data_IF_039775161703
#
_entry.id   IF_039775161703
#
_cell.length_a   1.000
_cell.length_b   1.000
_cell.length_c   1.000
_cell.angle_alpha   90.00
_cell.angle_beta   90.00
_cell.angle_gamma   90.00
#
_symmetry.space_group_name_H-M   'P 1'
#
loop_
_entity.id
_entity.type
_entity.pdbx_description
1 polymer ?
#
# COMPACT_ATOMS: atom_id res chain seq x y z
N UNK A 1 -20.88 17.65 8.11
CA UNK A 1 -20.95 16.20 8.94
C UNK A 1 -20.97 15.38 8.30
N UNK A 2 -21.66 15.83 6.91
CA UNK A 2 -22.27 14.48 6.20
C UNK A 2 -21.22 14.19 5.05
N UNK A 3 -20.70 14.80 4.78
CA UNK A 3 -19.37 15.00 3.42
C UNK A 3 -18.14 13.99 3.80
N UNK A 4 -17.30 13.69 5.79
CA UNK A 4 -16.62 13.73 6.64
C UNK A 4 -17.31 11.92 6.16
N UNK A 5 -18.69 11.63 6.44
CA UNK A 5 -19.43 10.72 6.86
C UNK A 5 -19.00 9.30 5.47
N UNK A 6 -19.48 10.21 4.42
CA UNK A 6 -19.39 9.21 2.98
C UNK A 6 -17.82 8.94 2.58
N UNK A 7 -16.72 10.28 2.90
CA UNK A 7 -15.48 9.89 2.48
C UNK A 7 -15.06 8.80 3.27
N UNK A 8 -15.08 8.82 4.70
CA UNK A 8 -15.02 7.48 5.54
C UNK A 8 -15.78 6.35 4.91
N UNK A 9 -17.01 6.06 4.57
CA UNK A 9 -17.64 4.85 4.16
C UNK A 9 -16.57 4.46 2.88
N UNK A 10 -16.38 5.33 2.08
CA UNK A 10 -15.93 5.22 0.65
C UNK A 10 -14.08 4.94 1.27
N UNK A 11 -14.09 5.47 2.21
CA UNK A 11 -11.88 4.65 2.45
C UNK A 11 -12.25 3.50 2.69
N UNK A 12 -13.34 3.35 3.73
CA UNK A 12 -13.25 1.59 4.15
C UNK A 12 -13.65 0.44 2.79
N UNK A 13 -14.17 0.91 2.14
CA UNK A 13 -14.73 -0.16 0.52
C UNK A 13 -13.57 0.06 0.11
N UNK A 14 -12.69 0.79 -0.23
CA UNK A 14 -11.53 0.95 -1.00
C UNK A 14 -10.73 0.14 -0.26
N UNK A 15 -10.14 0.38 0.91
CA UNK A 15 -9.37 -0.21 2.15
C UNK A 15 -9.36 -2.07 1.88
N UNK A 16 -10.51 -2.55 2.05
CA UNK A 16 -10.86 -3.22 1.92
C UNK A 16 -10.72 -4.56 0.17
N UNK A 17 -11.20 -3.71 -0.95
CA UNK A 17 -10.43 -4.06 -2.24
C UNK A 17 -9.34 -4.13 -2.50
N UNK A 18 -8.66 -2.73 -1.81
CA UNK A 18 -7.33 -2.85 -1.86
C UNK A 18 -6.37 -3.89 -1.08
N UNK A 19 -6.89 -4.41 0.28
CA UNK A 19 -6.34 -5.10 0.73
C UNK A 19 -6.29 -6.70 0.31
N UNK A 20 -7.77 -7.28 -0.26
CA UNK A 20 -7.95 -8.21 -1.11
C UNK A 20 -6.92 -8.72 -2.51
N UNK A 21 -6.62 -7.16 -3.07
CA UNK A 21 -5.35 -6.95 -4.02
C UNK A 21 -4.22 -7.70 -3.54
N UNK A 22 -3.65 -7.14 -2.56
CA UNK A 22 -2.60 -7.39 -1.71
C UNK A 22 -2.63 -8.68 -1.07
N UNK A 23 -3.47 -9.31 -0.63
CA UNK A 23 -3.95 -10.38 -0.33
C UNK A 23 -3.25 -11.65 -1.35
N UNK A 24 -3.65 -11.55 -2.70
CA UNK A 24 -3.78 -11.94 -3.71
C UNK A 24 -2.03 -12.33 -4.17
N UNK A 25 -1.60 -11.09 -3.52
CA UNK A 25 0.31 -10.94 -4.44
C UNK A 25 0.90 -11.39 -3.13
N UNK A 26 0.30 -11.42 -1.92
CA UNK A 26 1.22 -11.88 -0.85
C UNK A 26 0.88 -13.36 -0.38
N UNK A 27 -0.04 -14.19 -0.95
CA UNK A 27 -0.04 -15.86 -0.73
C UNK A 27 0.02 -16.32 -1.99
N UNK A 28 0.42 -15.66 -3.16
CA UNK A 28 1.10 -16.26 -4.19
C UNK A 28 2.58 -17.57 -3.81
N UNK A 29 2.87 -18.34 -4.40
CA UNK A 29 4.18 -19.19 -3.98
C UNK A 29 4.94 -19.21 -5.32
N UNK A 30 5.88 -18.54 -4.94
CA UNK A 30 6.45 -17.43 -4.12
C UNK A 30 5.91 -16.22 -3.89
N UNK A 31 5.47 -15.51 -2.59
CA UNK A 31 4.93 -14.38 -2.49
C UNK A 31 5.78 -13.31 -3.13
N UNK A 32 4.54 -12.06 -3.82
CA UNK A 32 5.03 -11.41 -4.44
C UNK A 32 5.16 -9.96 -3.39
N UNK A 33 5.91 -9.22 -3.60
CA UNK A 33 5.70 -7.99 -2.65
C UNK A 33 5.21 -6.68 -3.72
N UNK A 34 4.97 -6.03 -4.10
CA UNK A 34 4.88 -4.49 -5.06
C UNK A 34 5.67 -3.38 -4.75
N UNK A 35 6.30 -2.82 -3.71
CA UNK A 35 7.13 -2.14 -3.34
C UNK A 35 6.58 -0.76 -3.92
N UNK A 36 5.90 -0.81 -5.03
CA UNK A 36 5.30 0.95 -5.67
C UNK A 36 4.52 1.42 -5.07
N UNK A 37 3.44 1.10 -4.17
CA UNK A 37 1.67 1.46 -3.41
C UNK A 37 1.76 2.80 -3.05
N UNK A 38 0.94 3.40 -4.02
CA UNK A 38 0.66 5.04 -4.43
C UNK A 38 -0.68 5.20 -4.69
N UNK A 39 -1.26 6.37 -4.53
CA UNK A 39 -2.53 6.85 -5.08
C UNK A 39 -2.64 6.47 -6.30
N UNK A 40 -1.91 7.03 -7.11
CA UNK A 40 -1.53 6.76 -8.43
C UNK A 40 -1.53 5.16 -9.46
N UNK A 41 -1.54 4.72 -8.53
CA UNK A 41 -1.24 3.01 -8.78
C UNK A 41 -2.67 1.74 -8.30
N UNK A 42 -3.74 2.98 -7.99
CA UNK A 42 -4.79 2.65 -7.81
C UNK A 42 -5.87 3.18 -9.01
N UNK A 43 -6.62 2.19 -9.59
CA UNK A 43 -7.20 1.77 -10.63
C UNK A 43 -8.77 2.10 -10.30
N UNK A 44 -10.13 3.08 -10.57
CA UNK A 44 -11.15 2.82 -10.10
C UNK A 44 -11.55 1.90 -11.32
N UNK A 45 -12.56 1.22 -11.29
CA UNK A 45 -13.89 0.84 -12.24
C UNK A 45 -15.17 1.06 -12.10
N UNK A 46 -15.55 2.59 -12.86
CA UNK A 46 -16.79 2.71 -12.63
C UNK A 46 -17.95 2.10 -13.01
N UNK A 47 -17.59 0.90 -13.80
CA UNK A 47 -18.56 0.10 -13.86
C UNK A 47 -19.09 -1.19 -14.04
N UNK A 48 -18.12 -1.52 -12.78
CA UNK A 48 -17.90 -2.82 -12.09
C UNK A 48 -19.38 -3.16 -11.00
N UNK A 49 -20.05 -2.00 -10.73
CA UNK A 49 -21.70 -2.88 -10.56
C UNK A 49 -22.54 -1.96 -10.12
N UNK A 50 -23.65 -1.63 -9.87
CA UNK A 50 -24.84 -0.93 -9.15
C UNK A 50 -24.82 -0.90 -7.99
N UNK A 51 -23.75 -1.05 -7.09
CA UNK A 51 -24.02 -1.07 -6.11
C UNK A 51 -22.95 -0.93 -4.84
N UNK A 52 -21.67 -0.41 -5.31
CA UNK A 52 -20.57 -0.37 -4.58
C UNK A 52 -18.73 0.19 -5.27
N UNK A 53 -18.28 0.31 -4.82
CA UNK A 53 -16.52 0.98 -4.91
C UNK A 53 -15.93 -0.04 -5.85
N UNK A 54 -15.32 0.09 -6.63
CA UNK A 54 -14.43 -0.87 -7.34
C UNK A 54 -13.33 0.19 -7.63
N UNK A 55 -11.98 -0.78 -7.11
CA UNK A 55 -10.94 -0.49 -7.28
C UNK A 55 -9.76 -1.13 -7.18
N UNK A 56 -8.69 -1.73 -7.65
CA UNK A 56 -7.76 -2.60 -8.13
C UNK A 56 -6.01 -1.71 -8.13
N UNK A 57 -5.78 -2.99 -7.63
CA UNK A 57 -4.11 -2.24 -7.76
C UNK A 57 -3.44 -2.79 -9.13
N UNK A 58 -2.42 -1.61 -9.50
CA UNK A 58 -2.14 -1.57 -10.94
C UNK A 58 -0.26 -1.37 -10.87
N UNK A 59 0.53 -1.11 -12.20
CA UNK A 59 1.35 -1.17 -12.12
C UNK A 59 2.23 -2.28 -11.17
N UNK A 60 2.95 -3.33 -11.65
CA UNK A 60 3.74 -4.60 -11.55
C UNK A 60 5.27 -4.20 -11.60
N UNK A 61 5.53 -2.88 -12.47
CA UNK A 61 6.92 -2.87 -12.91
C UNK A 61 7.97 -3.00 -11.66
N UNK A 62 7.84 -2.74 -10.54
CA UNK A 62 8.73 -3.01 -9.47
C UNK A 62 8.46 -4.11 -8.43
N UNK A 63 7.64 -4.59 -8.80
CA UNK A 63 6.77 -6.07 -8.21
C UNK A 63 8.39 -7.38 -8.04
N UNK A 64 8.45 -7.76 -6.67
CA UNK A 64 9.45 -8.45 -6.40
C UNK A 64 8.80 -10.29 -5.89
N UNK A 65 9.61 -11.17 -6.21
CA UNK A 65 9.39 -12.47 -5.78
C UNK A 65 9.94 -12.30 -4.37
N UNK A 66 9.49 -12.54 -3.53
CA UNK A 66 9.93 -12.80 -2.13
C UNK A 66 10.09 -14.70 -1.38
N UNK A 67 11.31 -14.78 -1.76
CA UNK A 67 11.77 -16.41 -1.76
C UNK A 67 11.78 -16.57 0.38
N UNK A 68 11.23 -17.43 0.76
CA UNK A 68 11.17 -17.27 2.42
C UNK A 68 12.69 -18.60 2.55
N UNK A 69 13.37 -17.75 3.44
CA UNK A 69 14.42 -18.51 4.35
C UNK A 69 13.86 -18.45 5.57
N UNK A 70 14.07 -19.22 6.30
CA UNK A 70 13.40 -19.58 7.72
C UNK A 70 13.73 -18.45 8.73
N UNK A 71 14.30 -17.05 8.32
CA UNK A 71 14.33 -16.53 9.06
C UNK A 71 13.79 -15.04 8.81
N UNK A 72 12.91 -14.82 7.61
CA UNK A 72 11.58 -14.04 7.73
C UNK A 72 11.64 -13.66 6.13
N UNK A 73 10.70 -13.35 5.62
CA UNK A 73 10.11 -12.60 4.11
C UNK A 73 10.82 -11.51 3.91
N UNK A 74 12.18 -11.03 3.85
CA UNK A 74 13.03 -10.29 3.47
C UNK A 74 13.05 -10.19 2.45
N UNK A 75 12.83 -9.67 1.43
CA UNK A 75 14.01 -9.25 0.35
C UNK A 75 15.10 -8.25 0.50
N UNK A 76 16.37 -8.69 0.05
CA UNK A 76 17.71 -7.71 0.23
C UNK A 76 17.77 -6.82 -1.59
N UNK A 77 17.68 -5.70 -1.70
CA UNK A 77 17.89 -5.29 -2.81
C UNK A 77 18.16 -3.93 -2.95
N UNK A 78 18.47 -2.91 -4.08
CA UNK A 78 18.78 -1.69 -4.11
C UNK A 78 17.90 -1.12 -3.05
N UNK A 79 18.71 0.16 -2.35
CA UNK A 79 17.65 0.81 -1.29
C UNK A 79 16.98 2.18 -1.94
N UNK A 80 15.78 2.00 -1.62
CA UNK A 80 14.94 3.01 -1.90
C UNK A 80 14.28 3.00 -2.73
N UNK A 81 13.89 2.09 -3.83
CA UNK A 81 13.21 1.47 -4.94
C UNK A 81 11.64 1.74 -4.41
N UNK A 82 11.54 2.17 -5.11
CA UNK A 82 9.58 2.97 -5.24
C UNK A 82 9.83 4.54 -4.77
N UNK A 83 8.41 4.96 -4.04
CA UNK A 83 8.09 6.15 -4.32
C UNK A 83 8.58 6.14 -2.93
N UNK A 84 9.46 7.47 -2.28
CA UNK A 84 9.80 7.49 -0.88
C UNK A 84 8.46 7.97 -0.21
N UNK A 85 7.26 8.83 -0.54
CA UNK A 85 6.90 9.35 0.33
C UNK A 85 5.32 8.23 0.58
N UNK A 86 5.67 7.29 0.34
CA UNK A 86 4.76 5.94 0.83
C UNK A 86 5.59 5.12 1.34
N UNK A 87 6.64 4.83 1.10
CA UNK A 87 7.82 3.73 1.49
C UNK A 87 8.14 3.91 3.01
N UNK A 88 8.09 2.33 3.35
CA UNK A 88 8.20 1.80 4.69
C UNK A 88 9.47 2.16 5.30
N UNK A 89 10.12 2.50 6.52
CA UNK A 89 11.38 2.85 6.90
C UNK A 89 12.88 1.79 6.33
N UNK A 90 12.16 0.46 6.64
CA UNK A 90 13.16 -0.42 6.55
C UNK A 90 13.33 -0.82 5.15
N UNK A 91 12.48 0.05 4.26
CA UNK A 91 13.03 -0.32 2.37
C UNK A 91 14.22 0.87 1.96
N UNK A 92 14.21 1.54 2.72
CA UNK A 92 15.20 2.78 3.16
C UNK A 92 16.49 2.16 2.68
N UNK A 93 16.56 0.94 3.45
CA UNK A 93 17.86 0.52 3.57
C UNK A 93 17.64 -1.14 2.70
N UNK A 94 16.77 -1.18 1.62
CA UNK A 94 16.69 -2.03 0.71
C UNK A 94 16.45 -3.63 1.50
N UNK A 95 15.73 -3.53 2.38
CA UNK A 95 15.38 -4.15 3.47
C UNK A 95 13.23 -4.74 2.94
N UNK A 96 13.11 -5.09 1.89
CA UNK A 96 11.38 -5.18 1.47
C UNK A 96 11.13 -6.56 1.74
N UNK A 97 9.90 -5.88 2.66
CA UNK A 97 8.89 -7.36 3.13
C UNK A 97 7.41 -6.31 2.98
N UNK A 98 6.75 -8.04 2.77
CA UNK A 98 5.15 -7.80 2.42
C UNK A 98 4.94 -7.08 3.76
N UNK A 99 5.22 -6.69 4.60
CA UNK A 99 4.85 -5.90 5.93
C UNK A 99 4.60 -4.37 5.37
N UNK A 100 5.96 -3.92 4.20
CA UNK A 100 6.09 -2.57 3.56
C UNK A 100 4.77 -1.83 2.74
N UNK A 101 4.13 -3.24 1.82
CA UNK A 101 2.84 -2.87 1.35
C UNK A 101 2.04 -2.39 2.23
N UNK A 102 1.32 -3.07 3.31
CA UNK A 102 0.57 -2.50 4.01
C UNK A 102 0.90 -1.50 4.82
N UNK A 103 2.11 -0.98 4.95
CA UNK A 103 2.69 0.22 5.53
C UNK A 103 2.05 1.11 4.26
N UNK A 104 2.53 1.29 3.38
CA UNK A 104 2.38 1.76 1.93
C UNK A 104 0.65 1.79 1.85
N UNK A 105 -0.03 0.97 2.23
CA UNK A 105 -1.37 1.18 1.72
C UNK A 105 -1.67 2.29 3.24
N UNK A 106 -1.17 1.81 4.46
CA UNK A 106 -1.64 2.60 5.41
C UNK A 106 -1.97 3.83 5.23
N UNK A 107 -0.75 4.70 4.75
CA UNK A 107 -0.57 6.32 4.55
C UNK A 107 -1.50 6.75 2.98
N UNK A 108 -2.04 5.92 2.30
CA UNK A 108 -2.95 6.37 1.24
C UNK A 108 -4.28 5.85 1.98
N UNK A 109 -4.67 4.80 2.89
CA UNK A 109 -6.08 5.35 3.55
C UNK A 109 -6.43 6.50 4.36
N UNK A 110 -5.10 6.18 4.80
CA UNK A 110 -5.07 7.70 6.42
C UNK A 110 -5.21 8.80 5.57
N UNK A 111 -4.96 9.23 4.45
CA UNK A 111 -4.99 10.74 3.88
C UNK A 111 -6.55 10.83 2.87
N UNK A 112 -6.85 9.41 2.46
CA UNK A 112 -8.30 9.37 1.87
C UNK A 112 -9.31 9.98 3.37
N UNK A 113 -9.04 9.10 4.76
CA UNK A 113 -9.53 9.08 5.34
C UNK A 113 -9.89 10.95 6.24
N UNK A 114 -8.84 10.86 5.84
CA UNK A 114 -8.32 12.65 6.36
C UNK A 114 -8.10 12.79 8.11
N UNK A 115 -7.23 11.46 7.94
CA UNK A 115 -7.14 11.15 9.66
C UNK A 115 -5.43 11.96 9.79
N UNK A 116 -5.56 12.45 10.97
CA UNK A 116 -4.28 13.03 11.24
C UNK A 116 -3.12 12.59 11.07
N UNK A 117 -2.75 10.75 10.99
CA UNK A 117 -1.83 10.38 11.33
C UNK A 117 -1.06 10.50 10.22
N UNK A 118 -0.98 11.11 8.58
CA UNK A 118 -0.48 11.10 7.78
C UNK A 118 1.02 12.53 8.08
N UNK A 119 -0.19 13.49 8.50
CA UNK A 119 1.06 14.82 8.59
C UNK A 119 2.11 14.40 9.89
N UNK A 120 1.46 13.91 10.93
CA UNK A 120 2.38 13.32 12.36
C UNK A 120 3.64 12.05 11.80
N UNK A 121 3.20 11.35 10.35
CA UNK A 121 4.38 10.62 10.37
C UNK A 121 5.20 11.10 9.35
N UNK A 122 5.14 11.90 7.94
CA UNK A 122 5.74 12.43 7.18
C UNK A 122 6.85 13.80 7.88
N UNK A 123 6.57 14.42 9.11
CA UNK A 123 7.16 15.30 9.74
C UNK A 123 7.76 14.75 10.95
N UNK A 124 7.82 13.53 10.92
CA UNK A 124 8.84 12.35 11.96
C UNK A 124 10.21 12.27 10.44
N UNK A 125 9.99 11.55 9.42
CA UNK A 125 11.07 11.70 8.21
C UNK A 125 11.47 13.00 7.95
N UNK A 126 11.15 13.87 7.78
CA UNK A 126 12.09 14.88 7.76
C UNK A 126 13.09 15.36 8.77
N UNK A 127 13.09 14.92 10.08
CA UNK A 127 13.71 15.53 11.18
C UNK A 127 14.86 14.19 11.63
N UNK A 128 14.90 13.60 10.96
CA UNK A 128 16.06 12.25 10.95
C UNK A 128 16.83 12.33 9.41
#
# INVERSE_FOLDING_TARGET
>A
MLVKRVRRYIGCEMFIELLRGLHYLHTRQPPYIHRDLKAKNILFDPNAGSSGIFCKLCDFGLAVKCWTDETGSTVVGPPGVGTRASMAPEAHNGRYKRCGDIYSLGLIVSKLMDIDCAARITKMEQAI
#
